data_IF_217665788087
#
_entry.id   IF_217665788087
#
_cell.length_a   1.000
_cell.length_b   1.000
_cell.length_c   1.000
_cell.angle_alpha   90.00
_cell.angle_beta   90.00
_cell.angle_gamma   90.00
#
_symmetry.space_group_name_H-M   'P 1'
#
loop_
_entity.id
_entity.type
_entity.pdbx_description
1 polymer ?
#
# COMPACT_ATOMS: atom_id res chain seq x y z
N UNK A 1 -37.27 1.87 30.27
CA UNK A 1 -35.65 1.35 30.27
C UNK A 1 -35.20 -0.07 28.86
N UNK A 2 -36.32 -0.16 28.45
CA UNK A 2 -35.48 -1.04 27.32
C UNK A 2 -35.22 -0.43 26.09
N UNK A 3 -35.68 0.39 25.64
CA UNK A 3 -35.05 1.33 24.53
C UNK A 3 -33.74 1.66 24.61
N UNK A 4 -33.37 2.05 25.45
CA UNK A 4 -31.68 2.38 25.42
C UNK A 4 -30.42 1.07 25.37
N UNK A 5 -30.93 -0.01 25.40
CA UNK A 5 -30.53 -1.69 25.83
C UNK A 5 -30.69 -1.88 24.14
N UNK A 6 -30.98 -1.58 23.32
CA UNK A 6 -31.44 -2.00 21.74
C UNK A 6 -30.74 -1.07 20.80
N UNK A 7 -30.44 0.10 21.40
CA UNK A 7 -29.44 1.01 20.97
C UNK A 7 -27.76 0.91 21.28
N UNK A 8 -27.81 0.35 22.46
CA UNK A 8 -26.16 -0.21 22.97
C UNK A 8 -25.68 -1.70 21.76
N UNK A 9 -26.57 -2.42 21.68
CA UNK A 9 -26.57 -3.31 21.29
C UNK A 9 -26.12 -3.24 19.61
N UNK A 10 -27.17 -2.01 18.81
CA UNK A 10 -26.66 -2.06 17.25
C UNK A 10 -25.53 -1.43 17.35
N UNK A 11 -24.93 -0.75 17.95
CA UNK A 11 -23.72 -0.14 17.54
C UNK A 11 -22.63 -1.52 17.87
N UNK A 12 -22.83 -2.70 18.69
CA UNK A 12 -21.53 -3.53 18.30
C UNK A 12 -21.55 -4.63 17.20
N UNK A 13 -22.65 -4.38 16.25
CA UNK A 13 -22.85 -5.21 15.26
C UNK A 13 -21.65 -4.69 13.75
N UNK A 14 -21.44 -3.78 13.50
CA UNK A 14 -20.70 -3.74 12.42
C UNK A 14 -19.37 -3.55 13.26
N UNK A 15 -18.50 -4.75 13.34
CA UNK A 15 -16.99 -4.87 13.58
C UNK A 15 -16.17 -3.94 12.68
N UNK A 16 -16.47 -3.59 11.68
CA UNK A 16 -15.73 -2.11 10.82
C UNK A 16 -15.39 -0.85 11.71
N UNK A 17 -14.61 -0.74 11.80
CA UNK A 17 -13.62 0.45 12.10
C UNK A 17 -13.19 1.51 11.58
N UNK A 18 -12.80 2.65 11.29
CA UNK A 18 -12.17 3.54 10.89
C UNK A 18 -10.78 3.12 10.73
N UNK A 19 -9.91 2.94 9.77
CA UNK A 19 -8.69 3.32 9.18
C UNK A 19 -8.10 4.25 9.52
N UNK A 20 -8.62 5.19 9.13
CA UNK A 20 -7.68 7.00 9.27
C UNK A 20 -8.32 7.57 9.69
N UNK A 21 -7.97 8.35 11.08
CA UNK A 21 -8.42 9.62 11.87
C UNK A 21 -8.89 10.47 11.03
N UNK A 22 -10.03 11.19 11.64
CA UNK A 22 -10.37 12.32 10.60
C UNK A 22 -9.02 13.41 9.88
N UNK A 23 -8.46 14.12 10.58
CA UNK A 23 -7.23 14.46 10.23
C UNK A 23 -6.26 14.32 9.20
N UNK A 24 -6.18 12.94 9.40
CA UNK A 24 -5.15 12.31 8.23
C UNK A 24 -5.61 11.48 7.04
N UNK A 25 -7.07 11.85 6.72
CA UNK A 25 -7.96 11.68 5.36
C UNK A 25 -7.39 12.15 4.63
N UNK A 26 -7.34 13.96 5.05
CA UNK A 26 -7.04 14.84 4.02
C UNK A 26 -5.39 14.81 3.21
N UNK A 27 -4.55 14.37 4.36
CA UNK A 27 -3.15 13.96 3.91
C UNK A 27 -2.93 13.00 3.53
N UNK A 28 -3.46 11.85 3.02
CA UNK A 28 -4.23 10.25 2.53
C UNK A 28 -4.25 10.84 0.85
N UNK A 29 -5.12 11.30 1.10
CA UNK A 29 -5.59 12.08 -0.29
C UNK A 29 -5.35 12.77 -0.66
N UNK A 30 -4.42 13.86 -0.39
CA UNK A 30 -3.22 14.36 -0.67
C UNK A 30 -1.88 13.30 -1.20
N UNK A 31 -1.73 12.50 -0.42
CA UNK A 31 -0.26 11.54 -0.73
C UNK A 31 -1.02 10.71 -1.84
N UNK A 32 -1.94 10.08 -1.88
CA UNK A 32 -3.15 9.38 -3.13
C UNK A 32 -2.91 10.11 -4.37
N UNK A 33 -3.43 11.55 -4.92
CA UNK A 33 -3.24 12.17 -5.68
C UNK A 33 -1.38 12.39 -6.16
N UNK A 34 -0.58 12.62 -5.26
CA UNK A 34 0.76 12.86 -5.39
C UNK A 34 0.99 11.18 -5.88
N UNK A 35 1.07 10.14 -5.59
CA UNK A 35 1.31 8.80 -6.07
C UNK A 35 0.69 8.74 -7.85
N UNK A 36 -0.73 9.00 -7.67
CA UNK A 36 -1.35 9.08 -8.90
C UNK A 36 -0.50 9.76 -10.00
N UNK A 37 -0.28 11.13 -9.63
CA UNK A 37 0.70 11.81 -10.45
C UNK A 37 2.18 11.46 -10.90
N UNK A 38 2.46 10.66 -9.80
CA UNK A 38 4.24 10.44 -10.05
C UNK A 38 4.17 9.08 -11.05
N UNK A 39 3.00 8.04 -10.97
CA UNK A 39 3.00 7.03 -11.76
C UNK A 39 2.25 7.62 -13.09
N UNK A 40 1.24 8.15 -13.35
CA UNK A 40 1.49 9.19 -14.53
C UNK A 40 2.51 10.01 -15.41
N UNK A 41 3.00 11.08 -14.72
CA UNK A 41 4.22 11.53 -15.44
C UNK A 41 5.62 10.51 -15.64
N UNK A 42 5.97 9.42 -14.53
CA UNK A 42 6.68 8.56 -15.02
C UNK A 42 6.24 7.41 -16.28
N UNK A 43 5.14 7.28 -16.16
CA UNK A 43 4.61 5.79 -17.31
C UNK A 43 4.42 7.05 -18.56
N UNK A 44 4.23 8.23 -18.75
CA UNK A 44 4.07 8.73 -20.20
C UNK A 44 5.36 9.46 -20.67
N UNK A 45 6.59 9.35 -19.72
CA UNK A 45 7.44 9.31 -19.87
C UNK A 45 8.54 8.43 -20.49
N UNK A 46 8.43 7.67 -19.94
CA UNK A 46 8.78 6.25 -20.60
C UNK A 46 7.94 5.17 -21.91
N UNK A 47 6.49 5.85 -22.31
CA UNK A 47 6.18 5.52 -23.59
C UNK A 47 6.78 6.39 -24.55
N UNK A 48 7.23 7.13 -24.05
CA UNK A 48 7.90 8.11 -25.52
C UNK A 48 9.33 7.82 -25.65
N UNK A 49 9.98 7.23 -24.64
CA UNK A 49 11.36 7.21 -24.89
C UNK A 49 11.48 5.80 -25.26
N UNK A 50 12.90 5.56 -25.97
CA UNK A 50 13.84 4.42 -26.29
C UNK A 50 15.28 4.45 -25.75
N UNK A 51 15.60 5.50 -24.77
CA UNK A 51 16.88 5.46 -23.84
C UNK A 51 16.25 5.54 -22.51
N UNK A 52 17.42 5.21 -21.77
CA UNK A 52 17.48 5.03 -19.84
C UNK A 52 17.35 6.68 -19.83
N UNK A 53 16.03 7.43 -18.86
CA UNK A 53 15.67 8.38 -18.37
C UNK A 53 16.98 9.19 -17.72
N UNK A 54 16.85 10.55 -17.84
CA UNK A 54 18.37 11.11 -17.03
C UNK A 54 18.22 11.05 -15.59
N UNK A 55 16.66 10.89 -14.90
CA UNK A 55 16.95 9.70 -13.74
C UNK A 55 17.68 8.27 -13.67
N UNK A 56 17.35 7.87 -13.94
CA UNK A 56 17.96 6.30 -14.42
C UNK A 56 19.56 6.13 -14.79
N UNK A 57 19.78 6.93 -16.09
CA UNK A 57 21.19 7.26 -15.94
C UNK A 57 22.31 8.39 -14.90
N UNK A 58 21.74 8.51 -13.72
CA UNK A 58 21.93 9.18 -12.36
C UNK A 58 22.11 8.31 -11.88
N UNK A 59 20.88 7.64 -11.41
CA UNK A 59 20.98 6.60 -9.70
C UNK A 59 21.17 4.98 -10.18
N UNK A 60 20.77 4.42 -11.20
CA UNK A 60 21.51 3.12 -11.61
C UNK A 60 22.81 2.82 -10.94
N UNK A 61 23.43 3.33 -11.83
CA UNK A 61 25.13 2.85 -11.58
C UNK A 61 25.77 3.24 -10.07
N UNK A 62 24.73 4.45 -9.21
CA UNK A 62 25.55 4.68 -8.19
C UNK A 62 24.81 3.64 -7.15
N UNK A 63 23.19 2.95 -7.31
CA UNK A 63 22.76 1.58 -6.87
C UNK A 63 23.54 0.70 -6.94
N UNK A 64 24.30 0.30 -8.34
CA UNK A 64 24.79 -0.59 -8.33
C UNK A 64 25.85 -0.70 -7.69
N UNK A 65 26.51 0.39 -8.16
CA UNK A 65 27.85 0.39 -7.42
C UNK A 65 28.28 0.66 -5.87
N UNK A 66 27.07 1.27 -5.41
CA UNK A 66 26.86 0.82 -3.57
C UNK A 66 26.69 -0.57 -3.10
N UNK A 67 25.77 -1.11 -3.94
CA UNK A 67 24.86 -2.58 -3.43
C UNK A 67 26.06 -3.94 -3.70
N UNK A 68 26.80 -3.61 -5.17
CA UNK A 68 27.38 -5.00 -5.33
C UNK A 68 28.68 -5.61 -4.33
N UNK A 69 29.06 -4.61 -3.56
CA UNK A 69 30.24 -5.20 -2.13
C UNK A 69 28.82 -5.91 -1.32
N UNK A 70 27.82 -6.49 -1.66
CA UNK A 70 27.01 -7.05 -0.71
C UNK A 70 26.61 -8.05 -1.45
N UNK A 71 27.14 -9.06 -2.21
CA UNK A 71 26.76 -9.97 -3.00
C UNK A 71 25.72 -11.12 -2.50
N UNK A 72 25.91 -11.67 -1.13
CA UNK A 72 25.01 -12.06 -0.52
C UNK A 72 23.60 -11.25 -0.28
N UNK A 73 23.21 -10.10 -0.04
CA UNK A 73 21.99 -9.61 -0.02
C UNK A 73 21.61 -9.41 -1.35
N UNK A 74 22.33 -9.44 -2.51
CA UNK A 74 21.96 -9.77 -3.99
C UNK A 74 21.09 -10.98 -4.30
N UNK A 75 21.78 -11.52 -3.69
CA UNK A 75 20.97 -13.28 -4.19
C UNK A 75 19.50 -13.52 -3.43
N UNK A 76 19.47 -13.36 -2.02
CA UNK A 76 18.02 -13.29 -1.43
C UNK A 76 16.88 -12.34 -1.33
N UNK A 77 17.79 -10.85 -1.46
CA UNK A 77 16.55 -9.64 -1.06
C UNK A 77 15.23 -9.76 -1.98
N UNK A 78 15.95 -10.00 -3.53
CA UNK A 78 15.05 -9.63 -4.67
C UNK A 78 13.69 -10.87 -4.63
N UNK A 79 13.93 -11.88 -3.83
CA UNK A 79 13.00 -13.31 -3.60
C UNK A 79 12.05 -12.83 -3.03
N UNK A 80 12.27 -11.51 -1.88
CA UNK A 80 10.98 -11.15 -0.79
C UNK A 80 9.83 -10.70 -1.60
N UNK A 81 10.37 -9.57 -2.85
CA UNK A 81 9.30 -9.49 -3.53
C UNK A 81 8.51 -10.20 -5.07
N UNK A 82 9.09 -11.11 -4.62
CA UNK A 82 8.52 -12.44 -6.01
C UNK A 82 6.88 -12.86 -5.32
N UNK A 83 6.20 -13.25 -5.86
CA UNK A 83 4.51 -13.38 -5.67
C UNK A 83 4.18 -14.24 -4.32
N UNK A 84 5.13 -15.61 -4.36
CA UNK A 84 4.93 -16.23 -3.22
C UNK A 84 5.37 -15.72 -1.52
N UNK A 85 6.22 -15.40 -1.71
CA UNK A 85 6.83 -14.37 -0.26
C UNK A 85 5.83 -12.89 -0.17
N UNK A 86 5.23 -12.09 -0.79
CA UNK A 86 4.45 -11.03 -0.91
C UNK A 86 3.03 -11.65 -0.78
N UNK A 87 2.44 -12.59 -0.83
CA UNK A 87 1.28 -13.62 -0.53
C UNK A 87 1.34 -13.82 0.69
N UNK A 88 2.80 -14.40 1.22
CA UNK A 88 2.61 -14.84 2.49
C UNK A 88 2.44 -14.14 3.30
N UNK A 89 3.42 -12.80 3.02
CA UNK A 89 3.23 -11.66 4.38
C UNK A 89 2.05 -10.92 4.16
N UNK A 90 1.37 -10.94 3.06
CA UNK A 90 -0.29 -10.31 2.83
C UNK A 90 -1.13 -11.68 3.97
N UNK A 91 -0.87 -12.61 3.31
CA UNK A 91 -1.46 -13.99 4.27
C UNK A 91 -1.81 -13.91 5.94
N UNK A 92 -0.34 -13.58 6.68
CA UNK A 92 0.30 -12.92 8.08
C UNK A 92 -0.82 -11.94 8.01
N UNK A 93 -0.44 -10.57 7.70
CA UNK A 93 -0.98 -9.20 8.18
C UNK A 93 -2.77 -9.90 8.31
N UNK A 94 -3.31 -10.34 7.04
CA UNK A 94 -4.37 -10.97 7.17
C UNK A 94 -5.16 -11.44 8.54
N UNK A 95 -3.80 -12.46 9.21
CA UNK A 95 -4.49 -13.47 9.74
C UNK A 95 -4.02 -12.47 11.17
N UNK A 96 -3.10 -11.95 11.29
CA UNK A 96 -2.91 -10.74 11.96
C UNK A 96 -4.29 -9.67 12.33
N UNK A 97 -5.07 -9.25 11.57
CA UNK A 97 -5.70 -8.50 11.45
C UNK A 97 -6.62 -9.47 12.21
N UNK A 98 -7.20 -10.83 11.79
CA UNK A 98 -8.79 -11.71 12.04
C UNK A 98 -8.51 -11.75 13.65
N UNK A 99 -7.11 -12.31 13.66
CA UNK A 99 -6.82 -12.07 15.56
C UNK A 99 -7.07 -11.22 16.34
N UNK A 100 -6.46 -9.94 15.84
CA UNK A 100 -6.88 -9.06 16.57
C UNK A 100 -8.24 -8.37 16.33
N UNK A 101 -8.78 -8.79 15.80
CA UNK A 101 -10.49 -8.72 15.32
C UNK A 101 -10.50 -7.03 14.81
N UNK A 102 -9.68 -6.93 14.06
CA UNK A 102 -9.45 -5.46 13.17
C UNK A 102 -10.10 -5.85 11.92
N UNK A 103 -10.82 -6.17 11.81
CA UNK A 103 -12.14 -6.94 10.55
C UNK A 103 -12.03 -5.61 9.19
N UNK A 104 -11.40 -3.89 9.54
CA UNK A 104 -11.16 -3.14 8.27
C UNK A 104 -9.98 -3.59 8.09
N UNK A 105 -8.81 -3.64 8.72
CA UNK A 105 -7.93 -4.36 8.38
C UNK A 105 -7.69 -5.09 7.71
N UNK A 106 -8.07 -6.43 8.63
CA UNK A 106 -8.06 -7.44 7.21
C UNK A 106 -8.77 -7.53 6.05
N UNK A 107 -9.69 -6.48 5.92
CA UNK A 107 -10.04 -6.54 4.45
C UNK A 107 -9.07 -5.55 3.60
N UNK A 108 -8.89 -4.09 4.37
CA UNK A 108 -7.18 -3.47 3.56
C UNK A 108 -6.30 -4.42 2.85
N UNK A 109 -6.05 -5.32 3.83
CA UNK A 109 -5.11 -6.66 3.54
C UNK A 109 -4.99 -7.32 2.76
N UNK A 110 -6.23 -7.78 2.54
CA UNK A 110 -6.75 -9.13 1.87
C UNK A 110 -6.86 -8.11 0.04
N UNK A 111 -7.59 -7.01 -0.20
CA UNK A 111 -8.14 -6.65 -1.14
C UNK A 111 -6.58 -5.44 -1.62
N UNK A 112 -6.10 -4.80 -1.02
CA UNK A 112 -5.27 -3.92 -1.27
C UNK A 112 -3.89 -4.16 -2.26
N UNK A 113 -3.23 -5.13 -1.11
CA UNK A 113 -2.07 -6.27 -2.45
C UNK A 113 -2.55 -6.73 -3.43
N UNK A 114 -3.55 -7.85 -3.38
CA UNK A 114 -3.68 -8.38 -4.82
C UNK A 114 -4.40 -7.06 -6.27
N UNK A 115 -4.98 -6.25 -5.55
CA UNK A 115 -5.42 -5.03 -6.44
C UNK A 115 -3.98 -4.16 -6.97
N UNK A 116 -3.07 -4.20 -6.61
CA UNK A 116 -2.01 -2.73 -6.74
C UNK A 116 -1.07 -4.12 -7.73
N UNK A 117 -0.83 -5.57 -7.33
CA UNK A 117 0.10 -6.16 -7.76
C UNK A 117 -1.00 -6.64 -9.33
N UNK A 118 -2.11 -6.62 -9.28
CA UNK A 118 -3.12 -6.87 -10.55
C UNK A 118 -2.99 -5.93 -11.67
N UNK A 119 -3.53 -4.15 -10.88
CA UNK A 119 -3.26 -3.69 -11.44
C UNK A 119 -1.60 -3.12 -12.24
N UNK A 120 -0.44 -3.32 -11.87
CA UNK A 120 0.56 -3.42 -12.52
C UNK A 120 0.71 -4.20 -13.63
N UNK A 121 0.76 -5.62 -13.08
CA UNK A 121 0.53 -7.01 -13.99
C UNK A 121 0.06 -7.20 -15.06
N UNK A 122 -1.35 -6.50 -14.78
CA UNK A 122 -2.38 -7.07 -16.13
C UNK A 122 -2.84 -5.48 -16.70
N UNK A 123 -2.44 -4.27 -16.14
CA UNK A 123 -3.04 -3.06 -16.63
C UNK A 123 -2.01 -2.05 -17.06
N UNK A 124 -1.35 -1.66 -16.20
CA UNK A 124 -0.13 -0.79 -16.06
C UNK A 124 1.07 -1.07 -17.08
N UNK A 125 1.61 -2.55 -17.23
CA UNK A 125 2.36 -3.06 -17.97
C UNK A 125 2.14 -3.51 -19.29
N UNK A 126 1.27 -3.88 -19.44
CA UNK A 126 0.68 -3.97 -20.88
C UNK A 126 0.30 -2.46 -21.66
N UNK A 127 0.21 -1.60 -21.20
CA UNK A 127 -0.75 -0.49 -21.45
C UNK A 127 0.43 0.46 -21.61
N UNK A 128 1.83 0.22 -20.89
CA UNK A 128 2.85 1.16 -21.01
C UNK A 128 3.93 0.72 -22.00
N UNK A 129 3.97 -0.35 -21.97
CA UNK A 129 4.28 -1.50 -23.27
C UNK A 129 5.80 -1.83 -22.48
N UNK A 130 6.54 -2.99 -23.30
CA UNK A 130 7.52 -3.43 -23.12
C UNK A 130 9.08 -2.14 -23.90
N UNK A 131 8.80 -0.99 -23.75
CA UNK A 131 10.24 -0.35 -24.31
C UNK A 131 11.68 -0.78 -23.73
N UNK A 132 12.70 -1.61 -24.78
CA UNK A 132 13.57 -1.86 -23.95
C UNK A 132 13.81 -2.62 -23.09
N UNK A 133 12.84 -3.56 -22.35
CA UNK A 133 13.61 -4.89 -21.77
C UNK A 133 12.83 -4.67 -20.48
N UNK A 134 12.34 -3.08 -20.03
CA UNK A 134 12.54 -3.16 -18.64
C UNK A 134 10.97 -2.50 -18.11
N UNK A 135 10.06 -3.43 -17.74
CA UNK A 135 8.08 -3.56 -17.63
C UNK A 135 8.21 -2.44 -16.27
N UNK A 136 7.81 -1.17 -16.89
CA UNK A 136 7.34 -0.26 -15.95
C UNK A 136 5.97 -0.55 -15.43
N UNK A 137 5.11 -0.46 -14.25
CA UNK A 137 6.18 -0.83 -13.29
C UNK A 137 6.35 -1.33 -12.46
N UNK A 138 7.78 -1.52 -11.47
CA UNK A 138 8.54 -2.34 -10.87
C UNK A 138 6.91 -3.54 -9.79
N UNK A 139 6.92 -4.34 -10.17
CA UNK A 139 5.98 -5.20 -9.12
C UNK A 139 6.58 -5.66 -8.13
N UNK A 140 7.62 -5.93 -8.40
CA UNK A 140 8.56 -6.07 -6.74
C UNK A 140 8.20 -5.00 -5.94
N UNK A 141 8.40 -3.97 -6.17
CA UNK A 141 8.57 -2.51 -5.52
C UNK A 141 7.04 -2.51 -5.46
N UNK A 142 6.23 -2.76 -5.85
CA UNK A 142 4.83 -2.17 -6.38
C UNK A 142 3.87 -3.71 -4.53
N UNK A 143 4.40 -4.76 -4.27
CA UNK A 143 4.14 -5.34 -3.71
C UNK A 143 4.34 -4.84 -2.18
N UNK A 144 6.01 -5.09 -2.22
CA UNK A 144 6.66 -4.20 -0.68
C UNK A 144 6.20 -3.09 -0.46
N UNK A 145 5.83 -1.49 -1.36
CA UNK A 145 5.49 -0.98 -0.74
C UNK A 145 4.00 -0.78 -0.29
N UNK A 146 3.19 -1.31 -1.06
CA UNK A 146 1.84 -2.07 -0.28
C UNK A 146 1.77 -2.84 0.49
N UNK A 147 2.52 -3.62 0.88
CA UNK A 147 2.43 -4.11 2.45
C UNK A 147 3.18 -2.96 3.74
N UNK A 148 4.32 -2.34 2.85
CA UNK A 148 5.08 -1.29 4.15
C UNK A 148 3.77 -0.07 4.22
N UNK A 149 3.00 0.29 2.99
CA UNK A 149 1.57 0.87 3.27
C UNK A 149 0.64 0.80 3.97
N UNK A 150 0.61 -1.12 4.33
CA UNK A 150 -0.38 -1.16 4.99
C UNK A 150 -0.26 -1.04 6.56
N UNK A 151 1.01 -1.67 6.67
CA UNK A 151 1.73 -1.89 7.84
C UNK A 151 1.51 0.01 8.39
N UNK A 152 1.72 0.65 7.77
CA UNK A 152 1.67 2.70 8.38
C UNK A 152 0.24 2.34 8.60
N UNK A 153 -0.76 2.25 7.61
CA UNK A 153 -1.96 2.63 7.81
C UNK A 153 -2.63 1.67 9.54
N UNK A 154 -2.38 0.44 9.33
CA UNK A 154 -2.83 -0.16 10.85
C UNK A 154 -1.97 0.38 12.37
N UNK A 155 -1.01 0.98 11.94
CA UNK A 155 0.03 1.46 13.04
C UNK A 155 -0.59 3.10 13.52
N UNK A 156 -1.28 3.47 12.45
CA UNK A 156 -1.68 5.21 12.94
C UNK A 156 -3.00 5.30 14.36
N UNK A 157 -3.93 4.19 13.80
CA UNK A 157 -4.70 3.97 15.07
C UNK A 157 -4.78 2.70 15.58
N UNK A 158 -4.16 2.23 16.53
CA UNK A 158 -4.18 0.79 17.29
C UNK A 158 -5.23 0.90 18.11
N UNK A 159 -5.90 -0.28 18.14
CA UNK A 159 -7.03 -0.78 18.85
C UNK A 159 -6.81 -0.52 20.50
N UNK A 160 -5.04 -0.62 20.38
CA UNK A 160 -4.33 -0.55 22.24
C UNK A 160 -4.02 0.46 21.99
N UNK A 161 -3.59 1.00 22.69
CA UNK A 161 -3.07 2.47 23.54
C UNK A 161 -1.52 1.73 23.48
N UNK A 162 -1.65 0.58 24.13
CA UNK A 162 -0.44 -0.15 25.10
C UNK A 162 0.51 -0.26 23.84
N UNK A 163 0.91 0.19 22.77
CA UNK A 163 1.93 0.02 22.14
C UNK A 163 2.56 1.70 21.56
N UNK A 164 3.76 1.58 22.31
CA UNK A 164 4.70 2.98 22.55
C UNK A 164 4.57 3.20 20.89
N UNK A 165 4.48 4.71 20.71
CA UNK A 165 4.55 5.30 19.74
C UNK A 165 6.10 5.39 18.71
N UNK A 166 6.66 5.09 19.61
CA UNK A 166 8.53 4.99 19.01
C UNK A 166 8.20 3.38 18.42
N UNK A 167 7.72 2.53 19.14
CA UNK A 167 7.83 1.17 18.65
C UNK A 167 6.93 1.27 17.05
N UNK A 168 5.57 1.88 17.49
CA UNK A 168 4.98 1.76 16.44
C UNK A 168 5.53 2.39 14.78
N UNK A 169 6.65 3.22 14.99
CA UNK A 169 7.88 4.32 14.62
C UNK A 169 8.66 3.54 13.86
N UNK A 170 9.00 2.76 14.79
CA UNK A 170 10.38 1.97 14.25
C UNK A 170 9.83 0.55 13.48
N UNK A 171 8.29 0.15 13.76
CA UNK A 171 7.95 -1.17 12.62
C UNK A 171 7.75 -0.50 11.27
N UNK A 172 6.79 0.64 11.34
CA UNK A 172 6.55 1.28 9.95
C UNK A 172 8.03 1.87 9.03
N UNK A 173 9.29 2.37 9.74
CA UNK A 173 10.29 2.83 8.73
C UNK A 173 10.48 0.97 9.02
N UNK A 174 11.07 0.31 9.31
CA UNK A 174 11.40 -0.86 9.30
C UNK A 174 11.04 -1.49 8.14
N UNK A 175 9.41 -1.45 7.81
CA UNK A 175 8.61 -2.37 6.66
C UNK A 175 9.05 -1.61 5.56
N UNK A 176 9.64 0.06 5.27
CA UNK A 176 9.82 1.05 4.37
C UNK A 176 11.11 0.51 3.78
N UNK A 177 12.09 0.37 4.88
CA UNK A 177 13.41 0.37 4.54
C UNK A 177 13.61 -0.93 4.31
N UNK A 178 12.66 -2.17 4.71
CA UNK A 178 12.89 -3.18 3.91
C UNK A 178 12.19 -2.92 2.31
N UNK A 179 11.43 -2.43 2.15
CA UNK A 179 10.39 -2.14 0.86
C UNK A 179 11.77 -1.52 0.11
N UNK A 180 12.23 -0.56 0.47
CA UNK A 180 13.24 0.07 0.00
C UNK A 180 14.39 -0.59 -0.45
N UNK A 181 14.92 -1.62 0.36
CA UNK A 181 15.97 -2.50 -0.03
C UNK A 181 15.82 -3.33 -0.97
N UNK A 182 14.50 -4.02 -1.22
CA UNK A 182 14.21 -5.10 -1.77
C UNK A 182 13.83 -3.97 -3.74
N UNK A 183 13.30 -3.19 -3.34
CA UNK A 183 13.16 -2.53 -4.79
C UNK A 183 14.78 -1.69 -5.50
N UNK A 184 15.79 -1.22 -4.01
CA UNK A 184 16.87 -1.07 -4.65
C UNK A 184 18.11 -2.44 -5.10
N UNK A 185 17.79 -3.63 -4.13
CA UNK A 185 18.60 -4.70 -4.94
C UNK A 185 17.92 -5.27 -6.47
N UNK A 186 16.73 -4.88 -6.64
CA UNK A 186 15.95 -4.92 -8.28
C UNK A 186 16.88 -4.29 -9.04
N UNK A 187 17.16 -3.20 -8.75
CA UNK A 187 17.69 -1.97 -9.39
C UNK A 187 19.32 -2.72 -9.58
N UNK A 188 19.88 -2.75 -8.76
CA UNK A 188 21.29 -2.93 -8.70
C UNK A 188 21.79 -4.50 -8.89
N UNK A 189 20.58 -5.34 -9.77
CA UNK A 189 20.80 -6.44 -10.38
C UNK A 189 20.32 -6.03 -11.26
N UNK A 190 19.86 -5.47 -11.81
CA UNK A 190 19.41 -4.86 -13.51
C UNK A 190 18.28 -5.37 -13.81
N UNK A 191 17.32 -5.83 -13.41
CA UNK A 191 15.80 -6.33 -13.35
C UNK A 191 15.16 -5.76 -13.71
N UNK A 192 15.53 -4.33 -13.14
CA UNK A 192 14.53 -2.72 -13.04
C UNK A 192 15.47 -1.94 -13.09
N UNK A 193 14.81 -0.36 -13.55
CA UNK A 193 15.09 0.70 -13.48
C UNK A 193 15.10 1.14 -12.62
N UNK A 194 15.64 2.56 -11.86
CA UNK A 194 15.36 3.30 -10.61
C UNK A 194 13.73 4.26 -11.02
N UNK A 195 13.55 4.36 -11.80
CA UNK A 195 12.79 4.79 -12.62
C UNK A 195 10.99 4.35 -12.02
N UNK A 196 11.30 2.61 -12.60
CA UNK A 196 10.54 1.41 -12.52
C UNK A 196 10.18 1.03 -10.61
N UNK A 197 11.26 1.62 -9.77
CA UNK A 197 11.44 1.33 -8.44
C UNK A 197 10.17 2.18 -7.85
N UNK A 198 10.59 3.65 -8.36
CA UNK A 198 9.41 4.56 -7.90
C UNK A 198 7.69 4.80 -8.27
N UNK A 199 8.29 4.13 -9.83
CA UNK A 199 6.49 3.92 -10.36
C UNK A 199 5.72 2.81 -9.27
N UNK A 200 6.41 1.58 -9.51
CA UNK A 200 6.10 0.66 -8.77
C UNK A 200 6.04 1.18 -6.73
N UNK A 201 6.44 1.86 -6.35
CA UNK A 201 6.54 2.23 -4.77
C UNK A 201 5.52 2.89 -4.73
N UNK A 202 4.99 3.95 -6.04
CA UNK A 202 3.94 4.91 -5.92
C UNK A 202 2.42 4.20 -6.00
N UNK A 203 2.26 3.11 -7.13
CA UNK A 203 1.42 2.04 -7.21
C UNK A 203 1.26 1.53 -6.22
N UNK A 204 2.09 1.14 -5.31
CA UNK A 204 1.58 0.60 -4.42
C UNK A 204 1.03 0.92 -2.91
N UNK A 205 1.70 1.89 -2.79
CA UNK A 205 1.19 3.41 -1.50
C UNK A 205 -0.15 3.80 -1.99
N UNK A 206 -0.01 3.99 -3.36
CA UNK A 206 -1.22 4.59 -3.69
C UNK A 206 -2.73 3.89 -3.58
N UNK A 207 -2.80 2.65 -4.08
CA UNK A 207 -3.85 1.48 -3.87
C UNK A 207 -3.82 1.22 -2.65
N UNK A 208 -3.20 1.17 -1.73
CA UNK A 208 -3.26 0.94 -0.46
C UNK A 208 -4.08 2.36 0.23
N UNK A 209 -3.61 3.23 -0.25
CA UNK A 209 -4.35 4.54 0.43
C UNK A 209 -5.88 5.05 -0.14
N UNK A 210 -6.00 4.40 -1.77
CA UNK A 210 -7.42 4.52 -2.00
C UNK A 210 -8.57 3.70 -1.79
N UNK A 211 -7.25 2.34 -1.02
CA UNK A 211 -8.57 1.08 -0.44
C UNK A 211 -8.84 1.45 0.77
N UNK A 212 -8.33 2.53 1.51
CA UNK A 212 -8.02 2.39 3.14
C UNK A 212 -9.47 3.69 2.76
N UNK A 213 -9.53 4.49 2.39
CA UNK A 213 -10.01 5.77 2.14
C UNK A 213 -11.72 5.39 1.49
N UNK A 214 -11.63 4.04 0.82
CA UNK A 214 -12.61 4.09 0.57
C UNK A 214 -13.43 2.73 1.31
N UNK A 215 -12.53 2.17 2.24
CA UNK A 215 -13.06 1.18 3.55
C UNK A 215 -13.49 2.34 4.80
N UNK A 216 -13.17 3.68 4.69
CA UNK A 216 -13.70 4.37 5.69
C UNK A 216 -14.68 4.79 4.85
N UNK A 217 -15.06 5.36 3.90
CA UNK A 217 -15.95 6.34 3.59
C UNK A 217 -17.27 5.15 3.59
N UNK A 218 -17.26 4.31 3.23
CA UNK A 218 -18.05 2.78 3.50
C UNK A 218 -18.72 2.24 4.68
N UNK A 219 -17.91 2.73 5.51
CA UNK A 219 -17.77 2.52 6.61
C UNK A 219 -18.78 3.28 8.01
N UNK A 220 -18.07 4.60 6.90
CA UNK A 220 -19.16 5.92 7.55
C UNK A 220 -20.39 6.28 6.89
N UNK A 221 -20.70 5.42 5.77
CA UNK A 221 -22.26 5.41 5.21
C UNK A 221 -22.61 4.25 5.84
N UNK A 222 -22.13 3.40 5.89
CA UNK A 222 -22.93 2.37 7.18
C UNK A 222 -23.30 2.80 8.13
N UNK A 223 -22.91 3.21 9.16
CA UNK A 223 -22.59 4.25 10.20
C UNK A 223 -23.77 4.82 10.46
N UNK A 224 -24.04 5.75 9.60
CA UNK A 224 -24.90 6.96 9.08
C UNK A 224 -26.77 6.22 9.19
N UNK A 225 -26.77 5.23 8.59
CA UNK A 225 -28.23 4.51 8.64
C UNK A 225 -29.67 5.51 7.92
N UNK A 226 -30.38 4.66 7.69
CA UNK A 226 -31.55 5.57 7.08
C UNK A 226 -31.79 6.68 8.08
N UNK A 227 -31.70 7.81 8.01
CA UNK A 227 -32.61 9.08 8.90
C UNK A 227 -33.77 8.40 8.81
N UNK A 228 -34.24 8.35 10.38
CA UNK A 228 -35.65 7.67 10.97
C UNK A 228 -36.48 9.01 10.14
N UNK A 229 -37.40 8.34 9.06
CA UNK A 229 -38.60 9.54 8.32
C UNK A 229 -39.38 10.34 9.67
N UNK A 230 -39.73 11.18 9.83
CA UNK A 230 -40.09 12.12 11.21
C UNK A 230 -41.64 11.46 11.09
N UNK A 231 -41.98 10.79 12.10
CA UNK A 231 -43.10 10.75 12.48
C UNK A 231 -44.16 11.28 11.67
N UNK A 232 -45.18 11.36 10.80
CA UNK A 232 -46.13 12.24 10.20
C UNK A 232 -47.45 12.25 11.37
N UNK A 233 -47.31 13.31 11.92
CA UNK A 233 -48.19 13.29 13.32
C UNK A 233 -49.45 13.46 12.21
N UNK A 234 -50.11 12.42 12.22
CA UNK A 234 -51.68 12.40 11.62
C UNK A 234 -52.59 12.81 13.22
#
# INVERSE_FOLDING_TARGET
MQRGRLRYASRRESGLRLLLPGPLRAAAAVLLAACVTVTIVLGVHIVGSSLPGWLDSAFDPRIRASLSRFPTLLDWLPDFGTLGPVALMTLALVAACLVTRRWSGAVLAAFAVPVAVGLTEYVLKPSIGEAIGQAFPSGHATGMFALAAICAVLLVDPPHRRVPGAVRLLLVLTALLFAVAVAAAMVAIGAHSFTDAVGGAAVGAGVVLACALTVDLVTSLLRRGPAARPASDG
#
